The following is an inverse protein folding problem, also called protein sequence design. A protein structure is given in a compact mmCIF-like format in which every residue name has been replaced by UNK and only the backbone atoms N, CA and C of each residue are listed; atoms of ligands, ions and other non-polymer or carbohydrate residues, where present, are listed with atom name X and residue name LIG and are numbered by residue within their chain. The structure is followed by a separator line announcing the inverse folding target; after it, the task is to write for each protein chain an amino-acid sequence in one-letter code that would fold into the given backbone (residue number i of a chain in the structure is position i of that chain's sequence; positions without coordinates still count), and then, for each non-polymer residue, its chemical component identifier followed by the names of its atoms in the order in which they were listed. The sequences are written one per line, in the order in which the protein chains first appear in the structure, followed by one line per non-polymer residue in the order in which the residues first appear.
data_IF_759339416163
#
_entry.id   IF_759339416163
#
_cell.length_a   1.000
_cell.length_b   1.000
_cell.length_c   1.000
_cell.angle_alpha   90.00
_cell.angle_beta   90.00
_cell.angle_gamma   90.00
#
_symmetry.space_group_name_H-M   'P 1'
#
loop_
_entity.id
_entity.type
_entity.pdbx_description
1 polymer ?
#
# COMPACT_ATOMS: atom_id res chain seq x y z
N UNK A 1 40.18 -43.35 15.59
CA UNK A 1 40.08 -42.48 14.55
C UNK A 1 39.61 -42.67 13.24
N UNK A 2 37.87 -42.63 12.93
CA UNK A 2 37.42 -42.95 11.81
C UNK A 2 35.97 -41.76 11.83
N UNK A 3 35.82 -40.52 12.02
CA UNK A 3 34.60 -39.98 12.06
C UNK A 3 35.03 -38.36 11.81
N UNK A 4 35.94 -38.11 11.27
CA UNK A 4 36.56 -36.86 11.35
C UNK A 4 36.57 -35.99 9.55
N UNK A 5 35.84 -37.00 8.62
CA UNK A 5 36.65 -36.32 7.57
C UNK A 5 34.76 -36.25 6.57
N UNK A 6 34.18 -36.30 7.64
CA UNK A 6 32.84 -36.14 6.16
C UNK A 6 32.09 -34.80 6.31
N UNK A 7 32.27 -33.95 7.68
CA UNK A 7 31.71 -32.78 7.78
C UNK A 7 32.44 -31.71 7.29
N UNK A 8 33.71 -31.91 6.77
CA UNK A 8 34.45 -30.84 5.94
C UNK A 8 34.19 -30.80 4.61
N UNK A 9 33.50 -31.67 4.01
CA UNK A 9 33.21 -32.21 2.35
C UNK A 9 31.96 -31.20 2.14
N UNK A 10 30.98 -31.16 3.22
CA UNK A 10 29.48 -30.55 3.21
C UNK A 10 29.71 -29.27 2.91
N UNK A 11 31.03 -28.55 3.90
CA UNK A 11 30.87 -27.24 3.55
C UNK A 11 31.51 -26.44 2.73
N UNK A 12 32.24 -27.15 1.95
CA UNK A 12 33.26 -26.64 0.64
C UNK A 12 32.60 -27.14 -0.52
N UNK A 13 31.23 -27.18 -1.07
CA UNK A 13 30.26 -27.01 -1.72
C UNK A 13 29.19 -25.75 -2.04
N UNK A 14 29.71 -25.27 -1.09
CA UNK A 14 28.61 -23.79 -0.94
C UNK A 14 29.15 -22.65 -1.23
N UNK A 15 30.33 -23.15 -2.27
CA UNK A 15 31.28 -21.70 -2.72
C UNK A 15 31.59 -22.12 -4.41
N UNK A 16 30.91 -21.77 -5.15
CA UNK A 16 30.99 -21.72 -6.67
C UNK A 16 29.88 -21.72 -7.48
N UNK A 17 28.96 -21.88 -7.60
CA UNK A 17 27.75 -22.04 -8.11
C UNK A 17 26.71 -20.24 -7.81
N UNK A 18 26.48 -19.48 -8.43
CA UNK A 18 25.16 -18.49 -8.72
C UNK A 18 24.28 -19.60 -8.32
N UNK A 19 23.62 -19.00 -7.12
CA UNK A 19 22.49 -19.76 -6.08
C UNK A 19 20.91 -19.62 -7.63
N UNK A 20 21.18 -21.11 -8.31
CA UNK A 20 20.31 -20.99 -9.38
C UNK A 20 18.68 -21.33 -8.62
N UNK A 21 17.99 -20.07 -8.73
CA UNK A 21 16.49 -19.90 -8.10
C UNK A 21 16.00 -21.63 -8.17
N UNK A 22 15.41 -22.11 -7.40
CA UNK A 22 14.58 -23.46 -7.12
C UNK A 22 13.60 -23.30 -8.21
N UNK A 23 13.23 -24.18 -9.19
CA UNK A 23 12.56 -24.33 -10.22
C UNK A 23 10.64 -23.44 -10.17
N UNK A 24 10.49 -23.57 -8.79
CA UNK A 24 9.26 -22.83 -8.83
C UNK A 24 9.34 -21.75 -8.24
N UNK A 25 10.25 -21.27 -7.77
CA UNK A 25 10.63 -19.65 -7.80
C UNK A 25 10.94 -19.07 -9.33
N UNK A 26 11.29 -19.92 -10.16
CA UNK A 26 11.46 -19.23 -11.46
C UNK A 26 10.08 -19.39 -12.73
N UNK A 27 9.35 -20.32 -11.64
CA UNK A 27 8.30 -20.02 -12.63
C UNK A 27 6.83 -18.92 -11.97
N UNK A 28 7.17 -18.32 -10.51
CA UNK A 28 6.83 -17.35 -10.07
C UNK A 28 7.03 -16.07 -10.64
N UNK A 29 8.79 -16.15 -10.81
CA UNK A 29 8.92 -14.92 -11.28
C UNK A 29 8.68 -14.64 -12.83
N UNK A 30 8.84 -15.55 -13.64
CA UNK A 30 8.08 -15.57 -14.98
C UNK A 30 6.29 -15.23 -14.87
N UNK A 31 5.52 -15.52 -14.00
CA UNK A 31 4.26 -15.24 -13.60
C UNK A 31 4.43 -13.53 -13.54
N UNK A 32 5.02 -13.21 -13.00
CA UNK A 32 5.42 -11.65 -12.41
C UNK A 32 6.02 -11.02 -13.68
N UNK A 33 6.81 -11.62 -14.26
CA UNK A 33 7.20 -10.91 -15.27
C UNK A 33 6.02 -10.39 -16.84
N UNK A 34 5.28 -11.32 -16.71
CA UNK A 34 3.63 -11.38 -17.33
C UNK A 34 3.11 -10.18 -17.05
N UNK A 35 2.69 -10.30 -15.83
CA UNK A 35 1.33 -9.32 -15.44
C UNK A 35 1.99 -7.66 -15.26
N UNK A 36 3.87 -7.50 -15.05
CA UNK A 36 4.05 -6.75 -14.80
C UNK A 36 4.05 -5.90 -16.61
N UNK A 37 4.84 -6.46 -17.22
CA UNK A 37 4.34 -6.32 -19.20
C UNK A 37 3.42 -5.77 -19.07
N UNK A 38 2.17 -6.94 -18.77
CA UNK A 38 0.77 -6.54 -19.46
C UNK A 38 0.01 -5.09 -18.57
N UNK A 39 0.65 -4.89 -17.11
CA UNK A 39 0.16 -3.59 -16.75
C UNK A 39 0.73 -2.01 -17.23
N UNK A 40 1.93 -2.25 -17.87
CA UNK A 40 2.68 -1.65 -17.96
C UNK A 40 3.12 -0.83 -19.93
N UNK A 41 2.22 -2.00 -20.31
CA UNK A 41 1.54 -2.43 -21.82
C UNK A 41 3.01 -2.29 -22.87
N UNK A 42 3.86 -2.87 -21.98
CA UNK A 42 5.57 -3.58 -22.74
C UNK A 42 5.33 -4.98 -23.04
N UNK A 43 5.51 -5.53 -24.15
CA UNK A 43 5.56 -6.67 -24.64
C UNK A 43 6.54 -7.49 -24.68
N UNK A 44 8.14 -6.58 -24.40
CA UNK A 44 9.43 -7.27 -23.42
C UNK A 44 10.10 -6.35 -22.76
N UNK A 45 10.62 -6.52 -21.94
CA UNK A 45 11.61 -5.40 -21.14
C UNK A 45 12.73 -4.95 -22.08
N UNK A 46 12.81 -3.76 -21.83
CA UNK A 46 13.57 -3.00 -22.30
C UNK A 46 15.12 -3.43 -22.78
N UNK A 47 15.54 -3.73 -23.57
CA UNK A 47 17.47 -3.66 -23.75
C UNK A 47 18.02 -2.14 -23.63
N UNK A 48 18.58 -2.40 -21.94
CA UNK A 48 19.38 -1.26 -21.70
C UNK A 48 20.50 -1.13 -22.21
N UNK A 49 21.44 -2.03 -23.38
CA UNK A 49 22.16 -1.12 -23.92
C UNK A 49 21.91 -0.44 -25.47
N UNK A 50 20.77 -0.30 -25.35
CA UNK A 50 20.43 0.68 -26.76
C UNK A 50 19.71 2.29 -25.95
N UNK A 51 19.94 1.97 -24.63
CA UNK A 51 19.20 3.97 -24.07
C UNK A 51 20.53 4.61 -24.46
N UNK A 52 19.76 6.09 -24.84
CA UNK A 52 20.50 6.76 -25.42
C UNK A 52 19.47 8.16 -24.90
N UNK A 53 19.77 8.42 -23.39
CA UNK A 53 19.39 9.54 -22.35
C UNK A 53 19.98 10.35 -22.34
N UNK A 54 19.92 11.64 -23.02
CA UNK A 54 20.49 12.93 -22.33
C UNK A 54 20.23 13.47 -20.77
N UNK A 55 21.15 13.93 -20.37
CA UNK A 55 21.72 14.66 -19.32
C UNK A 55 19.93 15.60 -18.90
N UNK A 56 20.04 16.71 -19.81
CA UNK A 56 18.55 17.00 -19.84
C UNK A 56 17.11 16.35 -19.96
N UNK A 57 16.83 15.53 -20.51
CA UNK A 57 16.16 14.97 -20.58
C UNK A 57 15.57 14.14 -19.25
N UNK A 58 16.88 13.10 -18.82
CA UNK A 58 16.99 12.22 -17.08
C UNK A 58 16.37 13.44 -16.04
N UNK A 59 16.93 14.71 -16.46
CA UNK A 59 16.44 15.75 -15.20
C UNK A 59 15.15 16.35 -15.72
N UNK A 60 14.64 16.38 -16.66
CA UNK A 60 13.53 16.89 -16.83
C UNK A 60 12.00 15.81 -16.14
N UNK A 61 12.16 14.50 -16.32
CA UNK A 61 11.71 13.11 -16.64
C UNK A 61 11.25 13.03 -15.12
N UNK A 62 12.95 13.28 -14.23
CA UNK A 62 13.12 13.16 -12.91
C UNK A 62 11.78 14.06 -11.92
N UNK A 63 12.13 15.46 -12.31
CA UNK A 63 11.54 16.14 -11.93
C UNK A 63 9.56 16.02 -12.22
N UNK A 64 9.60 15.20 -13.46
CA UNK A 64 8.14 15.24 -13.39
C UNK A 64 7.28 13.70 -12.56
N UNK A 65 8.62 12.52 -12.46
CA UNK A 65 8.35 12.01 -11.53
C UNK A 65 8.42 12.10 -9.95
N UNK A 66 8.84 12.89 -9.41
CA UNK A 66 8.93 13.98 -8.23
C UNK A 66 7.64 14.47 -7.87
N UNK A 67 7.11 14.93 -8.92
CA UNK A 67 5.87 15.77 -9.18
C UNK A 67 4.72 14.83 -8.68
N UNK A 68 4.76 13.54 -9.47
CA UNK A 68 3.54 12.83 -9.44
C UNK A 68 3.81 11.69 -8.16
N UNK A 69 4.89 11.51 -7.67
CA UNK A 69 5.13 10.89 -6.27
C UNK A 69 4.40 11.66 -5.41
N UNK A 70 4.78 13.01 -5.05
CA UNK A 70 4.33 13.87 -4.33
C UNK A 70 2.51 14.08 -4.51
N UNK A 71 1.80 13.76 -5.45
CA UNK A 71 0.55 13.89 -5.52
C UNK A 71 0.20 12.58 -5.53
N UNK A 72 0.92 11.62 -5.86
CA UNK A 72 0.20 10.27 -5.40
C UNK A 72 0.10 9.86 -3.42
N UNK A 73 1.42 10.66 -2.98
CA UNK A 73 1.05 10.38 -1.30
C UNK A 73 0.39 11.15 -0.78
N UNK A 74 -0.66 12.51 -1.40
CA UNK A 74 -1.80 12.83 -1.35
C UNK A 74 -3.08 12.23 -1.61
N UNK A 75 -4.02 12.35 -0.33
CA UNK A 75 -4.95 11.63 -0.36
C UNK A 75 -6.28 12.60 0.03
N UNK A 76 -7.42 12.67 -0.51
CA UNK A 76 -8.61 13.46 0.19
C UNK A 76 -9.41 11.96 0.54
N UNK A 77 -9.61 11.69 1.93
CA UNK A 77 -10.82 10.75 2.33
C UNK A 77 -11.80 11.85 2.16
N UNK A 78 -13.18 10.91 2.03
CA UNK A 78 -14.44 11.07 2.03
C UNK A 78 -15.08 10.39 3.18
N UNK A 79 -15.86 11.11 4.13
CA UNK A 79 -16.49 10.43 5.00
C UNK A 79 -18.22 10.86 4.68
N UNK A 80 -18.83 9.82 5.02
CA UNK A 80 -20.60 10.34 4.96
C UNK A 80 -21.10 9.92 6.41
N UNK A 81 -22.19 11.08 7.01
CA UNK A 81 -22.57 11.00 8.24
C UNK A 81 -23.56 9.75 7.93
N UNK A 82 -24.20 9.51 9.31
CA UNK A 82 -24.88 8.37 9.31
C UNK A 82 -26.13 8.64 9.41
N UNK A 83 -26.17 9.81 10.16
CA UNK A 83 -27.42 10.43 10.95
C UNK A 83 -27.38 12.06 10.17
N UNK A 84 -28.46 12.75 10.58
CA UNK A 84 -28.50 14.42 10.74
C UNK A 84 -29.89 14.55 11.23
N UNK A 85 -29.92 15.22 12.58
CA UNK A 85 -31.49 15.63 13.12
C UNK A 85 -31.60 17.06 12.91
N UNK A 86 -32.68 17.80 12.73
CA UNK A 86 -32.71 19.35 13.01
C UNK A 86 -32.28 19.92 13.94
N UNK A 87 -31.32 20.81 13.85
CA UNK A 87 -30.23 21.29 15.00
C UNK A 87 -29.30 20.57 15.99
N UNK A 88 -28.98 19.57 14.84
CA UNK A 88 -28.25 18.35 15.80
C UNK A 88 -26.65 18.69 15.12
N UNK A 89 -26.19 18.12 15.95
CA UNK A 89 -24.32 17.28 15.35
C UNK A 89 -23.90 16.82 14.51
N UNK A 90 -23.33 16.77 12.99
CA UNK A 90 -23.09 15.73 12.34
C UNK A 90 -21.66 15.12 13.32
N UNK A 91 -22.12 13.79 13.24
CA UNK A 91 -20.74 12.92 13.78
C UNK A 91 -20.35 11.95 12.40
N UNK A 92 -19.00 11.90 12.44
CA UNK A 92 -18.50 11.31 11.68
C UNK A 92 -17.29 10.04 12.14
N UNK A 93 -17.15 9.42 11.64
CA UNK A 93 -16.65 7.99 12.46
C UNK A 93 -14.87 7.89 11.05
N UNK A 94 -14.10 9.57 11.21
CA UNK A 94 -13.05 8.87 10.05
C UNK A 94 -12.02 7.97 10.85
N UNK A 95 -11.80 6.77 9.71
CA UNK A 95 -10.82 6.00 9.93
C UNK A 95 -9.91 6.53 8.78
N UNK A 96 -8.99 7.46 9.80
CA UNK A 96 -7.67 7.85 9.33
C UNK A 96 -6.23 7.02 9.65
N UNK A 97 -5.29 6.60 9.03
CA UNK A 97 -3.94 6.02 9.04
C UNK A 97 -3.26 6.89 10.33
N UNK A 98 -3.15 6.60 11.42
CA UNK A 98 -2.34 7.16 11.99
C UNK A 98 -1.14 7.73 11.97
N UNK A 99 -0.44 6.84 11.02
CA UNK A 99 0.90 7.75 10.42
C UNK A 99 0.89 8.92 9.15
N UNK A 100 -0.67 9.15 9.00
CA UNK A 100 -1.19 9.99 7.74
C UNK A 100 -1.20 11.53 8.22
N UNK A 101 -0.28 12.40 8.25
CA UNK A 101 -0.36 13.87 8.71
C UNK A 101 -1.26 14.47 7.64
N UNK A 102 -2.38 15.24 8.50
CA UNK A 102 -3.29 15.91 8.01
C UNK A 102 -3.19 17.67 7.44
N UNK A 103 -3.59 17.60 6.26
CA UNK A 103 -2.88 18.81 5.45
C UNK A 103 -4.44 20.08 5.73
N UNK A 104 -5.46 19.31 5.56
CA UNK A 104 -6.54 20.39 5.33
C UNK A 104 -7.86 19.32 5.96
N UNK A 105 -8.72 20.05 6.35
CA UNK A 105 -9.96 19.25 6.45
C UNK A 105 -11.25 20.03 6.37
N UNK A 106 -12.58 19.63 5.13
CA UNK A 106 -13.66 20.68 4.65
C UNK A 106 -14.73 19.79 4.56
N UNK A 107 -15.76 20.45 5.11
CA UNK A 107 -17.40 19.85 5.00
C UNK A 107 -17.80 20.32 3.47
N UNK A 108 -17.63 19.81 2.58
CA UNK A 108 -18.28 19.92 1.13
C UNK A 108 -19.50 19.59 1.19
N UNK A 109 -20.74 20.93 0.76
CA UNK A 109 -22.38 20.67 1.03
C UNK A 109 -22.65 19.79 -0.16
N UNK A 110 -24.22 19.99 -0.35
CA UNK A 110 -24.63 19.42 -1.86
C UNK A 110 -24.85 20.56 -2.72
N UNK A 111 -24.55 21.58 -2.22
CA UNK A 111 -24.94 22.68 -3.27
C UNK A 111 -23.38 23.40 -3.82
N UNK A 112 -22.31 22.50 -3.65
CA UNK A 112 -21.12 22.89 -4.21
C UNK A 112 -20.47 23.71 -3.00
N UNK A 113 -20.70 24.27 -1.83
CA UNK A 113 -19.82 25.46 -1.26
C UNK A 113 -19.23 24.24 -0.38
N UNK A 114 -18.18 24.97 0.27
CA UNK A 114 -17.55 23.93 1.40
C UNK A 114 -17.18 25.14 3.06
N UNK A 115 -17.18 24.66 3.94
CA UNK A 115 -16.55 25.12 4.95
C UNK A 115 -15.07 24.53 5.63
N UNK A 116 -14.41 25.43 5.53
CA UNK A 116 -12.64 25.04 6.03
C UNK A 116 -13.24 24.75 7.70
N UNK A 117 -12.74 23.38 7.96
CA UNK A 117 -12.73 22.89 9.21
C UNK A 117 -11.53 22.00 10.06
N UNK A 118 -10.16 22.62 8.63
CA UNK A 118 -9.08 22.28 9.63
C UNK A 118 -8.71 22.35 10.92
N UNK A 119 -8.88 23.87 11.66
CA UNK A 119 -8.76 23.90 12.80
C UNK A 119 -9.31 22.93 14.09
N UNK A 120 -10.58 22.85 13.75
CA UNK A 120 -11.33 21.85 14.73
C UNK A 120 -10.98 20.32 14.62
N UNK A 121 -10.55 20.33 13.30
CA UNK A 121 -9.89 18.43 13.05
C UNK A 121 -8.38 18.90 14.27
N UNK A 122 -7.83 19.05 13.72
CA UNK A 122 -6.41 19.33 13.83
C UNK A 122 -6.90 19.18 15.87
N UNK A 123 -7.29 19.69 15.74
CA UNK A 123 -7.55 20.12 17.79
C UNK A 123 -8.11 18.46 17.99
N UNK A 124 -8.89 18.19 17.47
CA UNK A 124 -9.84 16.61 17.66
C UNK A 124 -8.88 15.48 17.84
N UNK A 125 -7.71 15.87 16.80
CA UNK A 125 -6.48 15.11 16.66
C UNK A 125 -5.51 14.53 17.67
N UNK A 126 -5.69 15.79 17.85
CA UNK A 126 -4.04 16.31 18.97
C UNK A 126 -4.77 15.88 20.67
N UNK A 127 -6.42 15.88 20.49
CA UNK A 127 -6.76 15.66 22.13
C UNK A 127 -6.80 13.67 21.89
N UNK A 128 -6.34 13.08 20.93
CA UNK A 128 -6.46 11.75 20.93
C UNK A 128 -7.48 10.43 21.93
N UNK A 129 -8.46 11.26 22.22
CA UNK A 129 -9.49 10.49 23.09
C UNK A 129 -10.88 10.08 22.28
N UNK A 130 -11.39 10.68 21.22
CA UNK A 130 -12.51 9.93 20.38
C UNK A 130 -12.54 9.85 19.24
N UNK A 131 -12.92 8.64 19.11
CA UNK A 131 -13.08 7.49 17.80
C UNK A 131 -14.26 8.84 17.00
N UNK A 132 -15.04 9.32 17.40
CA UNK A 132 -15.67 10.25 16.51
C UNK A 132 -15.37 11.84 16.36
N UNK A 133 -15.95 12.07 15.60
CA UNK A 133 -15.75 13.89 15.15
C UNK A 133 -17.02 13.97 15.28
N UNK A 134 -17.24 14.90 15.88
CA UNK A 134 -18.55 15.56 16.34
C UNK A 134 -18.70 16.94 16.33
N UNK A 135 -19.01 17.40 15.01
CA UNK A 135 -19.33 18.92 14.61
C UNK A 135 -20.76 19.44 14.59
N UNK A 136 -20.85 20.80 15.53
CA UNK A 136 -22.19 21.01 15.83
C UNK A 136 -22.42 22.41 14.86
N UNK A 137 -23.52 21.98 14.00
CA UNK A 137 -23.80 22.57 12.60
C UNK A 137 -24.88 22.73 12.37
N UNK A 138 -26.12 24.12 12.13
CA UNK A 138 -27.30 23.84 11.98
C UNK A 138 -27.70 23.91 10.65
N UNK A 139 -26.92 23.61 9.62
CA UNK A 139 -27.11 23.21 8.12
C UNK A 139 -26.35 22.36 7.16
N UNK A 140 -25.86 21.30 8.50
CA UNK A 140 -24.74 20.54 7.74
C UNK A 140 -25.25 19.12 6.92
N UNK A 141 -26.84 19.03 6.91
CA UNK A 141 -27.77 17.42 6.33
C UNK A 141 -26.76 17.11 5.54
N UNK A 142 -26.26 16.08 4.85
CA UNK A 142 -25.72 16.05 3.21
C UNK A 142 -24.33 16.50 2.92
N UNK A 143 -24.09 17.11 4.29
CA UNK A 143 -22.56 17.51 4.08
C UNK A 143 -21.46 16.26 4.30
N UNK A 144 -20.30 16.15 3.53
CA UNK A 144 -19.51 15.44 3.33
C UNK A 144 -18.11 15.78 4.02
N UNK A 145 -17.84 15.10 4.80
CA UNK A 145 -16.02 15.14 5.46
C UNK A 145 -15.41 15.28 4.75
N UNK A 146 -13.92 16.00 3.93
CA UNK A 146 -13.33 15.63 2.99
C UNK A 146 -12.17 15.71 3.72
N UNK A 147 -10.78 14.91 4.49
CA UNK A 147 -9.89 15.16 4.66
C UNK A 147 -8.92 14.86 3.87
N UNK A 148 -8.07 15.89 3.59
CA UNK A 148 -6.49 15.76 2.81
C UNK A 148 -5.43 15.57 3.76
N UNK A 149 -5.16 14.08 3.61
CA UNK A 149 -3.87 13.47 4.29
C UNK A 149 -2.76 13.82 3.34
N UNK A 150 -1.48 13.38 3.98
CA UNK A 150 -0.65 13.00 3.45
C UNK A 150 0.45 12.39 4.15
N UNK A 151 0.49 10.95 3.27
CA UNK A 151 1.49 9.96 4.23
C UNK A 151 2.89 9.97 3.85
N UNK A 152 3.63 10.00 5.07
CA UNK A 152 5.17 10.32 4.98
C UNK A 152 5.34 9.40 3.97
N UNK A 153 6.78 9.20 3.05
CA UNK A 153 7.15 8.03 2.73
C UNK A 153 8.47 7.39 3.65
N UNK A 154 8.93 8.05 4.61
CA UNK A 154 10.06 7.92 5.30
C UNK A 154 10.14 7.73 6.99
N UNK A 155 8.64 8.31 7.66
CA UNK A 155 8.88 8.50 8.75
C UNK A 155 8.19 7.26 9.87
N UNK A 156 8.55 6.29 10.53
CA UNK A 156 8.42 5.15 11.14
C UNK A 156 7.06 5.18 11.62
N UNK A 157 6.77 3.86 11.08
CA UNK A 157 5.72 3.04 11.80
C UNK A 157 6.58 2.58 13.09
N UNK A 158 5.90 3.04 14.16
CA UNK A 158 5.74 2.68 15.47
C UNK A 158 5.35 0.96 14.95
N UNK A 159 6.04 0.26 15.22
CA UNK A 159 5.51 -1.33 15.28
C UNK A 159 4.13 -1.02 15.64
N UNK A 160 2.55 -1.31 14.86
CA UNK A 160 1.47 -1.21 15.03
C UNK A 160 1.66 -2.69 16.06
N UNK A 161 1.16 -2.70 17.48
CA UNK A 161 1.16 -3.68 18.86
C UNK A 161 -0.04 -4.09 18.05
N UNK A 162 0.74 -4.98 16.76
CA UNK A 162 -0.56 -5.55 16.05
C UNK A 162 -1.17 -7.33 16.65
N UNK A 163 -0.79 -7.82 18.15
CA UNK A 163 -1.24 -8.72 18.76
C UNK A 163 -1.14 -9.86 18.51
N UNK A 164 -0.84 -10.64 17.48
CA UNK A 164 -1.08 -11.32 16.34
C UNK A 164 -2.28 -11.86 15.73
N UNK A 165 -2.85 -10.05 15.34
CA UNK A 165 -4.18 -9.85 14.24
C UNK A 165 -3.55 -10.18 13.54
N UNK A 166 -4.46 -9.88 12.37
CA UNK A 166 -4.64 -9.66 11.25
C UNK A 166 -4.17 -7.95 10.69
N UNK A 167 -3.09 -7.95 10.53
CA UNK A 167 -2.59 -6.19 10.29
C UNK A 167 -1.32 -6.25 9.01
N UNK A 168 -1.00 -4.73 8.80
CA UNK A 168 -0.59 -4.84 7.33
C UNK A 168 0.98 -4.54 8.50
N UNK A 169 1.94 -5.03 8.01
CA UNK A 169 3.30 -5.17 8.21
C UNK A 169 4.44 -4.27 7.29
N UNK A 170 5.75 -4.25 7.61
CA UNK A 170 7.07 -3.54 6.97
C UNK A 170 7.16 -4.96 5.98
N UNK A 171 7.52 -4.19 4.96
CA UNK A 171 7.94 -5.08 3.62
C UNK A 171 8.93 -4.08 2.42
N UNK A 172 9.94 -3.71 2.68
CA UNK A 172 10.71 -3.22 1.17
C UNK A 172 10.97 -4.33 0.37
N UNK A 173 11.12 -3.62 -0.84
CA UNK A 173 11.47 -4.35 -2.27
C UNK A 173 12.17 -3.51 -2.63
N UNK A 174 13.40 -4.54 -2.77
CA UNK A 174 13.98 -3.53 -4.20
C UNK A 174 14.43 -4.18 -5.62
N UNK A 175 14.52 -3.40 -6.54
CA UNK A 175 13.83 -3.73 -8.04
C UNK A 175 15.34 -4.48 -8.17
N UNK A 176 16.50 -4.14 -7.71
CA UNK A 176 17.76 -5.00 -8.29
C UNK A 176 17.41 -6.54 -8.01
N UNK A 177 17.20 -6.49 -6.54
CA UNK A 177 16.77 -8.46 -6.62
C UNK A 177 15.75 -9.22 -7.18
N UNK A 178 15.00 -8.81 -7.86
CA UNK A 178 14.54 -9.13 -9.12
C UNK A 178 14.62 -8.94 -9.98
N UNK A 179 16.28 -8.72 -10.51
CA UNK A 179 16.85 -8.23 -11.36
C UNK A 179 16.56 -7.49 -12.65
N UNK A 180 15.59 -6.34 -12.33
CA UNK A 180 14.95 -5.31 -13.40
C UNK A 180 15.90 -3.84 -13.28
N UNK A 181 16.56 -3.55 -13.94
CA UNK A 181 17.80 -2.88 -13.74
C UNK A 181 17.39 -1.46 -14.61
N UNK A 182 16.44 -2.00 -15.48
CA UNK A 182 15.28 -0.93 -16.09
C UNK A 182 14.50 0.14 -15.58
N UNK A 183 14.51 -0.41 -14.58
CA UNK A 183 13.53 0.93 -13.41
C UNK A 183 14.65 1.98 -12.64
N UNK A 184 14.70 3.04 -13.25
CA UNK A 184 15.31 4.18 -12.66
C UNK A 184 14.96 4.66 -11.51
N UNK A 185 13.43 4.91 -11.24
CA UNK A 185 13.06 4.97 -10.04
C UNK A 185 12.05 4.56 -9.24
N UNK A 186 11.80 4.42 -8.57
CA UNK A 186 12.59 4.37 -6.97
C UNK A 186 13.59 2.99 -7.62
N UNK A 187 14.48 2.83 -6.89
CA UNK A 187 15.13 1.84 -6.72
C UNK A 187 14.44 0.51 -5.57
N UNK A 188 14.25 1.16 -4.39
CA UNK A 188 13.77 0.51 -3.44
C UNK A 188 11.96 1.33 -3.13
N UNK A 189 11.37 0.01 -2.44
CA UNK A 189 9.95 0.89 -1.97
C UNK A 189 9.46 0.41 -0.67
N UNK A 190 8.44 0.70 -0.20
CA UNK A 190 8.19 0.06 0.69
C UNK A 190 6.63 -0.31 0.08
N UNK A 191 6.53 -1.71 0.18
CA UNK A 191 5.68 -2.57 -0.10
C UNK A 191 4.41 -3.09 0.93
N UNK A 192 4.75 -3.04 1.59
CA UNK A 192 3.53 -3.84 3.25
C UNK A 192 2.88 -5.28 2.54
N UNK A 193 3.11 -5.97 3.56
CA UNK A 193 2.25 -6.95 3.34
C UNK A 193 1.36 -7.21 4.66
N UNK A 194 0.37 -8.26 4.01
CA UNK A 194 -1.06 -8.47 5.21
C UNK A 194 -0.44 -9.71 6.28
N UNK A 195 0.00 -9.70 7.35
CA UNK A 195 0.35 -10.96 8.34
C UNK A 195 -0.50 -11.07 9.75
N UNK A 196 -1.41 -11.71 10.05
CA UNK A 196 -1.92 -12.17 11.36
C UNK A 196 -2.54 -13.26 11.23
N UNK A 197 -3.60 -13.02 12.53
CA UNK A 197 -4.46 -13.81 12.50
C UNK A 197 -6.39 -13.75 12.25
N UNK A 198 -6.94 -14.00 11.59
CA UNK A 198 -8.27 -13.65 11.53
C UNK A 198 -9.23 -13.96 12.83
N UNK A 199 -9.01 -13.71 13.92
CA UNK A 199 -9.54 -14.23 14.94
C UNK A 199 -11.38 -13.85 14.69
N UNK A 200 -11.94 -14.35 15.99
CA UNK A 200 -13.54 -14.69 15.57
C UNK A 200 -14.09 -13.76 15.97
N UNK A 201 -13.60 -12.82 16.86
CA UNK A 201 -15.18 -11.78 17.06
C UNK A 201 -14.21 -9.70 16.87
N UNK A 202 -13.19 -10.08 16.47
CA UNK A 202 -12.32 -8.66 16.04
C UNK A 202 -11.48 -8.47 15.26
N UNK A 203 -11.53 -9.76 14.01
CA UNK A 203 -11.37 -9.73 13.05
C UNK A 203 -11.79 -8.16 12.05
N UNK A 204 -11.39 -7.58 10.88
CA UNK A 204 -11.26 -6.77 9.94
C UNK A 204 -11.74 -7.55 8.33
N UNK A 205 -13.33 -7.71 8.65
CA UNK A 205 -13.71 -8.21 7.30
C UNK A 205 -13.61 -7.77 6.91
N UNK A 206 -13.08 -8.50 5.28
CA UNK A 206 -13.68 -7.52 3.93
C UNK A 206 -15.06 -7.88 3.22
N UNK A 207 -15.85 -9.05 3.69
CA UNK A 207 -16.79 -9.35 2.94
C UNK A 207 -17.61 -10.19 4.14
N UNK A 208 -18.72 -10.37 3.86
CA UNK A 208 -19.55 -11.13 4.79
C UNK A 208 -19.31 -12.44 4.32
N UNK A 209 -19.00 -12.73 3.30
CA UNK A 209 -18.25 -14.64 3.38
C UNK A 209 -17.33 -14.84 4.09
N UNK A 210 -16.22 -13.53 4.45
CA UNK A 210 -15.04 -14.12 5.46
C UNK A 210 -15.91 -14.22 6.79
N UNK A 211 -16.99 -13.41 7.43
CA UNK A 211 -17.71 -13.51 8.20
C UNK A 211 -18.56 -13.98 8.47
N UNK A 212 -19.12 -15.13 7.55
CA UNK A 212 -19.69 -16.27 7.62
C UNK A 212 -18.71 -17.24 7.78
N UNK A 213 -17.87 -17.45 7.43
CA UNK A 213 -17.03 -18.40 7.41
C UNK A 213 -16.30 -18.63 8.73
N UNK A 214 -16.08 -17.33 9.85
CA UNK A 214 -15.47 -16.87 10.62
C UNK A 214 -16.39 -17.65 11.46
N UNK A 215 -17.68 -17.18 11.87
CA UNK A 215 -18.44 -17.90 12.28
C UNK A 215 -18.68 -19.56 12.26
N UNK A 216 -19.08 -19.82 10.93
CA UNK A 216 -19.05 -21.69 11.00
C UNK A 216 -17.88 -22.14 11.80
N UNK A 217 -16.70 -21.63 11.58
CA UNK A 217 -15.26 -22.01 12.13
C UNK A 217 -15.64 -22.19 13.64
N UNK A 218 -15.90 -20.63 14.53
CA UNK A 218 -16.13 -21.05 15.57
C UNK A 218 -17.16 -22.21 16.01
N UNK A 219 -18.14 -21.71 15.03
CA UNK A 219 -19.06 -23.26 15.92
C UNK A 219 -18.36 -24.56 15.54
N UNK A 220 -17.14 -24.74 15.45
CA UNK A 220 -16.49 -26.03 15.22
C UNK A 220 -16.97 -26.84 13.97
N UNK A 221 -17.80 -26.11 12.78
CA UNK A 221 -17.59 -26.64 11.69
C UNK A 221 -16.39 -27.10 10.60
N UNK A 222 -15.76 -28.25 9.86
CA UNK A 222 -14.64 -28.41 9.37
C UNK A 222 -14.62 -27.36 8.21
N UNK A 223 -13.79 -26.09 8.24
CA UNK A 223 -13.85 -24.92 7.68
C UNK A 223 -12.55 -24.60 7.93
N UNK A 224 -12.15 -23.75 6.93
CA UNK A 224 -10.56 -22.97 7.31
C UNK A 224 -11.33 -21.74 7.88
N UNK A 225 -10.31 -21.03 8.53
CA UNK A 225 -10.10 -19.43 9.06
C UNK A 225 -9.87 -18.78 7.44
N UNK A 226 -10.70 -17.72 7.47
CA UNK A 226 -10.55 -16.09 6.66
C UNK A 226 -9.03 -16.67 6.61
N UNK A 227 -8.12 -16.36 5.51
CA UNK A 227 -7.11 -15.46 5.33
C UNK A 227 -6.89 -13.97 5.58
N UNK A 228 -5.79 -13.64 6.06
CA UNK A 228 -5.10 -12.03 6.09
C UNK A 228 -4.66 -11.64 4.81
N UNK A 229 -5.34 -10.56 4.08
CA UNK A 229 -4.66 -10.66 2.87
C UNK A 229 -5.10 -9.07 2.32
N UNK A 230 -4.53 -8.17 1.39
CA UNK A 230 -4.45 -7.30 0.95
C UNK A 230 -6.03 -6.42 1.09
N UNK A 231 -6.60 -5.78 1.61
CA UNK A 231 -8.30 -5.19 1.28
C UNK A 231 -7.94 -3.86 0.13
N UNK A 232 -7.47 -2.80 0.44
CA UNK A 232 -6.72 -1.98 -0.27
C UNK A 232 -5.15 -2.21 -0.71
N UNK A 233 -5.26 -1.84 -1.84
CA UNK A 233 -3.71 -1.40 -2.13
C UNK A 233 -3.52 -0.26 -2.87
N UNK A 234 -2.44 1.06 -2.84
CA UNK A 234 -2.12 2.12 -3.85
C UNK A 234 -1.38 1.85 -5.19
N UNK A 235 -1.21 2.51 -5.92
CA UNK A 235 -0.63 2.40 -6.82
C UNK A 235 0.71 3.35 -6.49
N UNK A 236 2.10 2.53 -7.14
CA UNK A 236 3.51 2.74 -7.03
C UNK A 236 3.65 3.90 -8.17
N UNK A 237 4.29 5.43 -8.68
CA UNK A 237 5.20 5.66 -9.59
C UNK A 237 5.90 5.33 -9.92
N UNK A 238 6.42 5.27 -11.32
CA UNK A 238 7.72 4.62 -11.62
C UNK A 238 8.53 5.78 -12.77
N UNK A 239 9.30 5.53 -12.30
CA UNK A 239 10.06 6.32 -13.85
C UNK A 239 11.00 5.04 -14.47
N UNK A 240 10.99 4.73 -15.74
CA UNK A 240 11.49 3.64 -16.51
C UNK A 240 11.56 3.40 -17.92
N UNK A 241 12.28 2.83 -18.28
CA UNK A 241 12.49 2.51 -19.47
C UNK A 241 11.28 1.81 -20.74
N UNK A 242 10.79 2.06 -21.39
CA UNK A 242 9.74 1.44 -22.23
C UNK A 242 10.41 0.52 -23.27
N UNK A 243 9.47 0.01 -23.78
CA UNK A 243 9.97 -1.35 -25.06
C UNK A 243 9.83 -0.88 -25.97
N UNK A 244 10.38 0.18 -26.38
CA UNK A 244 10.97 0.55 -27.48
C UNK A 244 12.20 0.89 -28.03
N UNK A 245 12.44 0.77 -29.47
CA UNK A 245 14.04 0.86 -29.52
C UNK A 245 14.08 2.14 -30.31
N UNK A 246 15.25 3.20 -30.07
CA UNK A 246 15.14 2.92 -28.42
C UNK A 246 14.99 2.85 -27.78
N UNK A 247 14.93 2.55 -26.29
CA UNK A 247 13.81 2.53 -25.12
C UNK A 247 13.87 3.83 -24.86
N UNK A 248 12.70 4.39 -24.46
CA UNK A 248 12.39 5.84 -24.44
C UNK A 248 12.01 6.02 -22.69
N UNK A 249 12.51 6.94 -21.70
CA UNK A 249 12.66 7.44 -20.82
C UNK A 249 11.25 7.42 -19.94
N UNK A 250 10.34 6.61 -19.12
CA UNK A 250 8.80 7.49 -19.10
C UNK A 250 8.67 6.99 -17.88
N UNK A 251 7.88 7.89 -17.35
CA UNK A 251 6.92 7.60 -16.01
C UNK A 251 5.57 7.23 -16.15
N UNK A 252 4.98 5.92 -15.30
CA UNK A 252 4.13 5.44 -15.12
C UNK A 252 3.70 4.53 -13.92
N UNK A 253 2.27 4.67 -13.49
CA UNK A 253 1.40 4.55 -12.42
C UNK A 253 1.58 3.05 -12.71
N UNK A 254 1.84 2.10 -11.56
CA UNK A 254 2.06 0.75 -11.91
C UNK A 254 0.58 0.68 -10.67
N UNK A 255 -0.96 0.18 -11.08
CA UNK A 255 -1.81 -0.60 -9.76
C UNK A 255 -1.01 -1.49 -8.63
N UNK A 256 -1.94 -1.17 -7.70
CA UNK A 256 -1.63 -2.93 -6.78
C UNK A 256 -0.44 -3.22 -6.32
N UNK A 257 0.76 -1.95 -5.78
CA UNK A 257 1.76 -2.34 -5.54
C UNK A 257 1.98 -2.47 -4.12
N UNK A 258 1.15 -1.20 -3.72
CA UNK A 258 1.66 -0.78 -1.81
C UNK A 258 0.75 -1.28 -1.27
N UNK A 259 0.55 -2.26 -0.66
CA UNK A 259 -0.57 -2.41 1.05
C UNK A 259 -0.76 -1.11 1.67
N UNK A 260 -2.11 -0.59 1.29
CA UNK A 260 -2.59 0.04 2.50
C UNK A 260 -3.49 0.08 3.54
N UNK A 261 -4.07 -1.35 3.66
CA UNK A 261 -5.28 -2.03 4.12
C UNK A 261 -4.98 -3.54 4.26
N UNK A 262 -5.35 -3.86 5.39
CA UNK A 262 -5.78 -5.39 5.24
C UNK A 262 -6.75 -6.05 6.24
N UNK A 263 -7.63 -7.18 5.24
CA UNK A 263 -8.32 -7.62 6.03
C UNK A 263 -8.99 -8.92 6.00
N UNK A 264 -9.55 -9.59 6.54
CA UNK A 264 -9.94 -11.06 6.64
C UNK A 264 -10.63 -11.42 5.60
N UNK A 265 -10.30 -12.49 4.56
CA UNK A 265 -11.45 -12.40 3.03
C UNK A 265 -11.21 -14.26 3.26
#
# INVERSE_FOLDING_TARGET
MRFALSALVIFLVVSLSGASLEPEAQQVLHSLKKRILAELGMKHFPDMSLVNTTQAQMHRMTRKYLRNVKRSEQEVLTFHHTACEKNSHVVFHPEIDYDAHLQWARLKFPNDSSLDISEPVFRWREDGQEPLLSLHCIRCCGAKLELKTRTPSILRLKRSACGGKCCRRPLSISFADIGWNWIVQPKEFEAFYCKGRCNDSKGHFANTHALMQSILKIKGHNVSRPCCAPKKLRPLELLHYDDKNPPELTVTKMKGMIVKECACT
#
